data_IF_232942805733
#
_entry.id   IF_232942805733
#
_cell.length_a   1.000
_cell.length_b   1.000
_cell.length_c   1.000
_cell.angle_alpha   90.00
_cell.angle_beta   90.00
_cell.angle_gamma   90.00
#
_symmetry.space_group_name_H-M   'P 1'
#
loop_
_entity.id
_entity.type
_entity.pdbx_description
1 polymer ?
#
# COMPACT_ATOMS: atom_id res chain seq x y z
N UNK A 1 9.31 -4.69 -3.95
CA UNK A 1 9.32 -3.54 -2.75
C UNK A 1 8.09 -3.30 -2.44
N UNK A 2 7.61 -3.56 -0.92
CA UNK A 2 6.36 -3.65 -0.20
C UNK A 2 5.65 -2.55 -0.88
N UNK A 3 4.15 -2.56 -1.45
CA UNK A 3 3.43 -1.61 -1.54
C UNK A 3 2.40 -1.07 -0.40
N UNK A 4 2.56 0.21 0.27
CA UNK A 4 2.06 0.92 0.87
C UNK A 4 0.57 1.89 0.42
N UNK A 5 -0.22 1.39 0.78
CA UNK A 5 -1.40 2.09 -0.06
C UNK A 5 -2.24 2.61 1.46
N UNK A 6 -1.97 4.28 1.11
CA UNK A 6 -3.04 4.48 2.13
C UNK A 6 -4.43 5.33 1.40
N UNK A 7 -5.72 4.65 2.42
CA UNK A 7 -6.94 4.96 2.05
C UNK A 7 -7.24 5.93 2.49
N UNK A 8 -7.56 6.93 1.50
CA UNK A 8 -8.22 7.88 1.69
C UNK A 8 -9.43 8.36 0.99
N UNK A 9 -10.59 7.26 0.67
CA UNK A 9 -11.58 7.42 0.16
C UNK A 9 -12.55 8.46 1.04
N UNK A 10 -11.97 8.79 2.06
CA UNK A 10 -12.97 9.80 3.21
C UNK A 10 -11.86 10.69 3.58
N UNK A 11 -12.78 12.09 3.58
CA UNK A 11 -11.70 12.92 4.10
C UNK A 11 -12.41 13.49 4.90
N UNK A 12 -10.93 13.14 6.47
CA UNK A 12 -11.23 13.61 7.90
C UNK A 12 -10.70 15.03 7.81
N UNK A 13 -10.86 15.15 9.33
CA UNK A 13 -10.63 16.34 9.80
C UNK A 13 -8.99 17.06 9.54
N UNK A 14 -8.34 15.97 9.56
CA UNK A 14 -6.76 16.35 9.52
C UNK A 14 -6.26 15.54 7.82
N UNK A 15 -7.20 15.36 7.38
CA UNK A 15 -6.96 15.12 5.62
C UNK A 15 -5.55 15.26 5.31
N UNK A 16 -5.60 16.62 4.99
CA UNK A 16 -4.60 17.64 4.38
C UNK A 16 -3.02 17.52 5.11
N UNK A 17 -2.94 17.22 6.10
CA UNK A 17 -2.06 17.00 7.03
C UNK A 17 -1.14 15.43 7.04
N UNK A 18 -2.49 14.54 6.73
CA UNK A 18 -2.01 12.91 6.49
C UNK A 18 -1.48 13.06 4.87
N UNK A 19 -2.22 13.43 4.06
CA UNK A 19 -1.80 13.77 2.78
C UNK A 19 0.15 14.50 2.34
N UNK A 20 0.07 15.52 3.33
CA UNK A 20 1.36 16.66 3.58
C UNK A 20 2.40 15.08 4.18
N UNK A 21 1.91 14.55 5.03
CA UNK A 21 3.53 13.56 5.38
C UNK A 21 3.28 12.51 4.37
N UNK A 22 2.24 11.76 4.27
CA UNK A 22 2.64 10.89 2.80
C UNK A 22 3.20 11.07 2.59
N UNK A 23 3.62 12.61 1.31
CA UNK A 23 4.40 13.00 0.70
C UNK A 23 5.99 13.35 1.08
N UNK A 24 6.03 13.28 2.52
CA UNK A 24 7.19 13.65 3.53
C UNK A 24 8.05 12.19 3.29
N UNK A 25 7.20 11.09 3.45
CA UNK A 25 7.21 10.17 3.78
C UNK A 25 7.89 8.95 2.54
N UNK A 26 7.26 9.93 1.35
CA UNK A 26 7.45 9.39 -0.01
C UNK A 26 6.17 7.96 -0.36
N UNK A 27 5.42 8.16 0.58
CA UNK A 27 4.09 7.37 0.40
C UNK A 27 3.21 7.86 -1.10
N UNK A 28 3.29 7.15 -2.21
CA UNK A 28 2.83 7.39 -3.44
C UNK A 28 1.67 7.01 -3.38
N UNK A 29 1.20 5.92 -2.92
CA UNK A 29 0.23 5.05 -3.29
C UNK A 29 -1.27 5.56 -2.38
N UNK A 30 -2.45 5.81 -3.45
CA UNK A 30 -3.57 6.48 -2.81
C UNK A 30 -4.71 6.00 -3.40
N UNK A 31 -5.29 5.26 -2.36
CA UNK A 31 -6.81 4.68 -2.24
C UNK A 31 -8.32 5.91 -2.79
N UNK A 32 -8.71 6.28 -3.49
CA UNK A 32 -9.46 7.84 -3.28
C UNK A 32 -10.94 7.49 -3.87
N UNK A 33 -11.85 8.33 -3.82
CA UNK A 33 -13.14 8.17 -4.04
C UNK A 33 -12.97 9.29 -4.90
N UNK A 34 -14.47 9.88 -5.44
CA UNK A 34 -14.33 10.78 -6.20
C UNK A 34 -14.07 12.08 -5.56
N UNK A 35 -14.61 12.22 -4.56
CA UNK A 35 -14.40 13.16 -3.68
C UNK A 35 -12.71 14.01 -3.20
N UNK A 36 -12.13 12.70 -2.67
CA UNK A 36 -11.17 13.23 -2.84
C UNK A 36 -9.56 13.08 -3.88
N UNK A 37 -10.12 12.63 -4.93
CA UNK A 37 -9.65 12.86 -6.27
C UNK A 37 -9.86 13.78 -7.19
N UNK A 38 -10.58 14.29 -6.68
CA UNK A 38 -10.84 16.16 -7.41
C UNK A 38 -9.89 17.11 -6.80
N UNK A 39 -9.28 16.68 -5.55
CA UNK A 39 -8.36 17.68 -4.66
C UNK A 39 -6.70 17.38 -5.19
N UNK A 40 -6.74 16.25 -5.29
CA UNK A 40 -5.64 15.58 -5.78
C UNK A 40 -4.86 14.75 -7.45
N UNK A 41 -5.94 14.97 -8.26
CA UNK A 41 -5.91 14.70 -9.57
C UNK A 41 -4.72 15.37 -10.55
N UNK A 42 -4.13 16.81 -9.58
CA UNK A 42 -3.69 17.75 -10.30
C UNK A 42 -1.93 16.92 -10.05
N UNK A 43 -1.47 15.82 -8.99
CA UNK A 43 -0.31 15.58 -8.60
C UNK A 43 0.13 14.48 -9.56
N UNK A 44 0.86 14.57 -10.60
CA UNK A 44 1.33 13.55 -11.27
C UNK A 44 2.07 12.14 -10.88
N UNK A 45 2.49 13.00 -9.90
CA UNK A 45 3.88 11.25 -8.88
C UNK A 45 2.97 10.54 -7.70
N UNK A 46 1.35 10.87 -7.55
CA UNK A 46 0.54 9.79 -7.31
C UNK A 46 0.74 8.75 -8.05
N UNK A 47 0.48 7.73 -6.96
CA UNK A 47 -0.11 6.31 -8.19
C UNK A 47 -1.58 6.37 -7.51
N UNK A 48 -2.55 6.22 -8.35
CA UNK A 48 -4.05 6.36 -7.81
C UNK A 48 -4.68 4.98 -7.79
N UNK A 49 -5.18 4.60 -6.91
CA UNK A 49 -6.15 3.57 -6.42
C UNK A 49 -7.55 3.91 -6.53
N UNK A 50 -8.43 3.04 -6.69
CA UNK A 50 -10.54 3.85 -6.97
C UNK A 50 -10.55 2.25 -7.20
N UNK A 51 -12.00 2.19 -6.44
CA UNK A 51 -12.96 1.31 -6.62
C UNK A 51 -13.96 1.88 -8.03
N UNK A 52 -14.29 3.47 -8.32
CA UNK A 52 -14.83 3.67 -8.84
C UNK A 52 -14.23 3.57 -10.26
N UNK A 53 -14.96 3.21 -11.40
CA UNK A 53 -14.31 2.92 -12.98
C UNK A 53 -14.56 4.73 -13.73
N UNK A 54 -15.39 5.64 -13.18
CA UNK A 54 -15.37 6.51 -14.06
C UNK A 54 -14.23 7.32 -13.71
N UNK A 55 -13.56 7.19 -12.38
CA UNK A 55 -12.66 7.85 -12.01
C UNK A 55 -11.09 7.42 -13.10
N UNK A 56 -10.06 8.22 -13.75
CA UNK A 56 -9.22 7.74 -14.57
C UNK A 56 -8.11 7.72 -13.79
N UNK A 57 -7.86 6.44 -12.97
CA UNK A 57 -6.91 6.30 -12.30
C UNK A 57 -6.45 5.04 -13.15
N UNK A 58 -5.02 4.89 -12.17
CA UNK A 58 -3.96 4.47 -12.49
C UNK A 58 -4.37 2.22 -12.25
N UNK A 59 -5.23 1.99 -11.50
CA UNK A 59 -5.50 1.15 -10.67
C UNK A 59 -6.85 1.26 -10.28
N UNK A 60 -7.57 0.19 -10.91
CA UNK A 60 -8.69 -0.22 -10.91
C UNK A 60 -8.80 -1.45 -9.64
N UNK A 61 -9.66 -1.38 -8.97
CA UNK A 61 -10.51 -2.41 -8.30
C UNK A 61 -12.06 -2.89 -8.21
N UNK A 62 -12.56 -3.95 -8.70
CA UNK A 62 -13.31 -4.62 -8.49
C UNK A 62 -13.83 -5.56 -7.43
N UNK A 63 -14.88 -5.17 -7.03
CA UNK A 63 -15.61 -6.29 -5.90
C UNK A 63 -16.32 -7.37 -6.76
N UNK A 64 -16.63 -7.52 -8.03
CA UNK A 64 -17.08 -8.50 -8.48
C UNK A 64 -16.85 -9.16 -9.92
N UNK A 65 -16.47 -9.94 -10.81
CA UNK A 65 -15.84 -10.62 -11.15
C UNK A 65 -16.35 -10.10 -12.71
N UNK A 66 -17.56 -10.20 -13.09
CA UNK A 66 -18.63 -9.74 -14.16
C UNK A 66 -18.23 -8.47 -14.45
N UNK A 67 -17.97 -7.40 -13.58
CA UNK A 67 -17.74 -6.28 -13.72
C UNK A 67 -16.47 -5.76 -13.70
N UNK A 68 -15.39 -7.25 -13.57
CA UNK A 68 -13.62 -7.07 -13.96
C UNK A 68 -13.78 -7.08 -15.18
N UNK A 69 -14.52 -8.19 -15.79
CA UNK A 69 -14.48 -9.24 -17.17
C UNK A 69 -14.71 -7.69 -18.37
N UNK A 70 -16.03 -7.05 -18.04
CA UNK A 70 -16.32 -6.20 -19.01
C UNK A 70 -15.32 -4.02 -18.55
N UNK A 71 -15.11 -4.68 -17.68
CA UNK A 71 -14.36 -2.96 -17.02
C UNK A 71 -12.86 -2.78 -17.37
N UNK A 72 -12.04 -3.90 -17.68
CA UNK A 72 -10.84 -4.10 -17.43
C UNK A 72 -10.53 -3.19 -18.54
N UNK A 73 -9.52 -2.24 -18.38
CA UNK A 73 -8.77 -1.45 -19.56
C UNK A 73 -7.35 -1.73 -20.03
N UNK A 74 -7.19 -1.77 -21.25
CA UNK A 74 -5.76 -1.95 -21.80
C UNK A 74 -4.70 -0.70 -20.91
N UNK A 75 -3.20 -0.89 -20.24
CA UNK A 75 -2.95 -0.19 -19.83
C UNK A 75 -3.17 0.53 -18.22
N UNK A 76 -4.08 -0.32 -17.79
CA UNK A 76 -4.87 0.14 -16.19
C UNK A 76 -4.44 -1.01 -15.20
N UNK A 77 -4.22 -1.00 -14.47
CA UNK A 77 -3.75 -2.10 -13.43
C UNK A 77 -4.95 -2.57 -12.74
N UNK A 78 -5.34 -3.97 -13.32
CA UNK A 78 -6.53 -4.54 -12.33
C UNK A 78 -5.97 -5.09 -10.89
N UNK A 79 -6.92 -4.40 -10.23
CA UNK A 79 -7.47 -5.10 -8.53
C UNK A 79 -8.27 -5.83 -8.59
N UNK A 80 -8.52 -7.02 -7.56
CA UNK A 80 -9.74 -7.18 -7.25
C UNK A 80 -9.76 -7.13 -5.79
N UNK A 81 -11.09 -7.04 -4.53
CA UNK A 81 -10.97 -6.78 -3.30
C UNK A 81 -12.14 -8.32 -2.99
N UNK A 82 -11.52 -8.61 -2.14
CA UNK A 82 -12.42 -9.85 -1.51
C UNK A 82 -12.05 -10.33 0.27
N UNK A 83 -13.03 -10.27 0.56
CA UNK A 83 -13.20 -10.43 2.42
C UNK A 83 -13.46 -12.32 2.97
N UNK A 84 -12.40 -12.39 3.18
CA UNK A 84 -12.53 -14.13 4.11
C UNK A 84 -13.33 -14.09 4.62
N UNK A 85 -14.52 -14.97 5.07
CA UNK A 85 -15.76 -15.29 5.30
C UNK A 85 -15.19 -17.13 5.72
N UNK A 86 -15.02 -17.94 5.10
CA UNK A 86 -14.99 -19.18 5.20
C UNK A 86 -13.96 -19.44 4.33
N UNK A 87 -13.09 -20.69 4.80
CA UNK A 87 -12.34 -21.32 4.27
C UNK A 87 -12.25 -21.46 2.51
N UNK A 88 -13.37 -21.84 1.88
CA UNK A 88 -13.60 -21.43 0.75
C UNK A 88 -13.00 -20.21 -0.19
N UNK A 89 -13.10 -19.05 0.55
CA UNK A 89 -13.01 -17.71 0.29
C UNK A 89 -11.28 -17.83 -0.15
N UNK A 90 -10.29 -18.73 0.55
CA UNK A 90 -8.94 -18.68 0.30
C UNK A 90 -8.65 -19.42 -0.66
N UNK A 91 -9.71 -20.47 -1.30
CA UNK A 91 -9.17 -21.47 -2.51
C UNK A 91 -9.86 -20.01 -4.15
N UNK A 92 -10.84 -19.49 -3.32
CA UNK A 92 -11.32 -18.31 -4.67
C UNK A 92 -10.03 -17.48 -4.86
N UNK A 93 -9.49 -16.83 -3.66
CA UNK A 93 -8.08 -15.88 -3.73
C UNK A 93 -6.87 -16.34 -5.03
N UNK A 94 -6.76 -17.81 -4.53
CA UNK A 94 -5.54 -18.16 -4.73
C UNK A 94 -5.96 -18.94 -6.88
N UNK A 95 -7.04 -19.40 -6.46
CA UNK A 95 -7.37 -19.63 -7.77
C UNK A 95 -7.49 -18.42 -9.37
N UNK A 96 -7.93 -17.16 -8.19
CA UNK A 96 -7.81 -15.80 -9.46
C UNK A 96 -6.86 -15.22 -9.40
N UNK A 97 -5.33 -15.72 -8.41
CA UNK A 97 -4.30 -15.34 -8.62
C UNK A 97 -3.84 -16.04 -9.82
N UNK A 98 -4.23 -16.77 -9.95
CA UNK A 98 -3.33 -17.78 -11.21
C UNK A 98 -3.83 -17.77 -12.41
N UNK A 99 -5.07 -17.09 -12.96
CA UNK A 99 -5.49 -16.32 -13.82
C UNK A 99 -5.25 -15.36 -14.74
N UNK A 100 -3.89 -14.74 -14.12
CA UNK A 100 -3.49 -13.46 -15.18
C UNK A 100 -4.30 -12.28 -15.35
N UNK A 101 -5.60 -12.68 -14.48
CA UNK A 101 -6.74 -11.73 -15.23
C UNK A 101 -6.58 -10.18 -13.82
N UNK A 102 -6.02 -10.73 -12.95
CA UNK A 102 -5.17 -9.15 -12.11
C UNK A 102 -3.83 -9.37 -11.84
N UNK A 103 -3.78 -8.04 -11.53
CA UNK A 103 -2.32 -7.74 -10.86
C UNK A 103 -2.16 -7.71 -9.79
N UNK A 104 -3.49 -7.61 -8.77
CA UNK A 104 -3.38 -7.70 -7.38
C UNK A 104 -4.59 -8.08 -6.71
N UNK A 105 -4.78 -8.52 -5.66
CA UNK A 105 -5.66 -8.72 -4.86
C UNK A 105 -5.25 -8.61 -3.37
N UNK A 106 -6.72 -7.69 -2.88
CA UNK A 106 -6.78 -6.72 -1.69
C UNK A 106 -7.86 -7.74 -1.09
N UNK A 107 -7.02 -8.87 0.57
CA UNK A 107 -7.94 -8.89 1.19
C UNK A 107 -7.86 -8.72 2.34
N UNK A 108 -9.29 -8.52 2.77
CA UNK A 108 -9.74 -8.82 4.49
C UNK A 108 -10.26 -9.55 5.05
N UNK A 109 -9.54 -9.93 6.17
CA UNK A 109 -10.43 -10.77 7.37
C UNK A 109 -11.09 -10.16 8.54
N UNK A 110 -11.82 -10.87 8.89
CA UNK A 110 -12.40 -10.18 10.32
C UNK A 110 -11.69 -10.92 11.70
N UNK A 111 -11.86 -11.80 11.91
CA UNK A 111 -11.56 -13.19 13.03
C UNK A 111 -10.46 -13.64 13.64
N UNK A 112 -10.14 -13.87 12.63
CA UNK A 112 -9.12 -14.98 12.17
C UNK A 112 -7.91 -14.33 11.11
N UNK A 113 -7.34 -13.62 11.27
CA UNK A 113 -6.18 -13.05 10.34
C UNK A 113 -5.17 -13.75 10.26
N UNK A 114 -4.53 -14.63 11.12
CA UNK A 114 -3.08 -15.06 10.57
C UNK A 114 -2.76 -16.07 9.64
N UNK A 115 -3.53 -16.68 10.13
CA UNK A 115 -3.35 -18.41 9.71
C UNK A 115 -4.13 -18.34 7.89
N UNK A 116 -5.22 -17.76 7.34
CA UNK A 116 -5.18 -17.19 6.31
C UNK A 116 -4.68 -16.48 5.60
N UNK A 117 -3.59 -15.51 5.75
CA UNK A 117 -2.37 -14.89 4.97
C UNK A 117 -1.49 -15.85 5.34
N UNK A 118 -1.32 -16.40 6.57
CA UNK A 118 -0.10 -17.47 5.99
C UNK A 118 -0.82 -18.79 5.09
N UNK A 119 -1.84 -19.13 4.63
CA UNK A 119 -2.16 -20.14 3.19
C UNK A 119 -1.51 -19.45 2.10
N UNK A 120 -2.37 -18.03 2.25
CA UNK A 120 -2.14 -16.91 1.01
C UNK A 120 -1.31 -16.61 0.36
N UNK A 121 -0.13 -16.12 1.29
CA UNK A 121 1.27 -15.78 1.22
C UNK A 121 2.10 -16.94 0.84
N UNK A 122 2.03 -18.53 1.13
CA UNK A 122 2.43 -19.66 1.31
C UNK A 122 2.08 -20.04 -0.47
N UNK A 123 0.71 -19.87 -0.72
CA UNK A 123 0.19 -20.32 -2.10
C UNK A 123 0.53 -19.17 -3.29
N UNK A 124 1.09 -17.57 -2.60
CA UNK A 124 1.00 -16.66 -3.71
C UNK A 124 2.29 -16.44 -3.63
N UNK A 125 3.21 -16.41 -2.92
CA UNK A 125 4.44 -15.39 -3.34
C UNK A 125 5.18 -15.75 -3.86
N UNK A 126 4.95 -16.92 -5.06
CA UNK A 126 5.82 -17.29 -6.85
C UNK A 126 4.68 -16.22 -7.59
N UNK A 127 3.75 -15.89 -7.37
CA UNK A 127 2.68 -15.94 -8.58
C UNK A 127 3.03 -14.06 -9.24
N UNK A 128 2.70 -13.57 -10.34
CA UNK A 128 3.18 -12.45 -10.34
C UNK A 128 1.76 -11.61 -10.33
N UNK A 129 0.48 -12.18 -9.31
CA UNK A 129 0.09 -11.35 -8.47
C UNK A 129 0.07 -11.20 -7.37
N UNK A 130 0.54 -9.53 -6.89
CA UNK A 130 0.45 -9.35 -5.48
C UNK A 130 -0.29 -9.60 -4.88
N UNK A 131 -0.49 -9.70 -3.52
CA UNK A 131 -1.12 -10.28 -2.17
C UNK A 131 -0.82 -8.71 -1.58
N UNK A 132 -1.67 -7.96 -1.47
CA UNK A 132 -2.34 -6.82 -0.41
C UNK A 132 -3.16 -7.15 0.80
N UNK A 133 -3.25 -6.81 1.89
CA UNK A 133 -3.96 -6.98 3.13
C UNK A 133 -4.51 -5.97 3.43
N UNK A 134 -5.58 -6.00 3.66
CA UNK A 134 -6.33 -4.71 4.68
C UNK A 134 -6.42 -4.53 5.69
N UNK A 135 -5.18 -3.73 6.43
CA UNK A 135 -5.40 -3.70 7.91
C UNK A 135 -5.59 -2.93 8.83
N UNK A 136 -6.02 -2.21 9.85
CA UNK A 136 -6.82 -1.30 10.57
C UNK A 136 -5.53 -0.62 11.49
N UNK A 137 -4.29 -0.87 11.95
CA UNK A 137 -4.01 -0.43 12.68
C UNK A 137 -1.84 -1.04 12.13
N UNK A 138 -1.14 -0.30 13.02
CA UNK A 138 0.20 -0.35 12.37
C UNK A 138 0.56 -1.56 12.89
N UNK A 139 -0.04 -2.31 14.09
CA UNK A 139 0.65 -3.82 14.74
C UNK A 139 -0.19 -4.57 13.67
N UNK A 140 -1.15 -4.93 13.12
CA UNK A 140 -1.50 -5.59 12.34
C UNK A 140 -0.57 -5.27 10.74
N UNK A 141 -0.34 -4.35 10.45
CA UNK A 141 0.17 -3.77 9.03
C UNK A 141 1.98 -4.78 9.86
N UNK A 142 2.51 -4.43 10.41
CA UNK A 142 3.58 -5.29 10.63
C UNK A 142 3.39 -6.56 10.73
N UNK A 143 2.74 -7.15 11.67
CA UNK A 143 2.47 -8.51 11.39
C UNK A 143 2.31 -9.10 9.90
N UNK A 144 1.47 -8.61 9.25
CA UNK A 144 1.61 -8.80 8.31
C UNK A 144 2.41 -8.66 6.98
N UNK A 145 3.24 -7.96 6.78
CA UNK A 145 4.14 -7.71 6.38
C UNK A 145 5.39 -8.59 6.49
N UNK A 146 5.23 -8.98 8.00
CA UNK A 146 6.24 -10.16 8.36
C UNK A 146 6.15 -11.63 8.52
N UNK A 147 4.71 -11.81 8.59
CA UNK A 147 3.95 -13.34 8.45
C UNK A 147 4.84 -14.13 7.71
N UNK A 148 5.72 -15.12 8.06
CA UNK A 148 6.30 -16.54 7.15
C UNK A 148 7.76 -16.12 7.00
N UNK A 149 8.07 -14.88 7.49
CA UNK A 149 9.29 -14.10 7.17
C UNK A 149 9.32 -13.30 5.51
N UNK A 150 8.19 -13.67 4.45
CA UNK A 150 8.30 -13.27 3.73
C UNK A 150 6.71 -12.16 3.18
N UNK A 151 6.03 -12.11 4.25
CA UNK A 151 4.93 -11.36 4.43
C UNK A 151 4.00 -10.88 3.18
N UNK A 152 3.18 -10.22 3.31
CA UNK A 152 2.01 -9.86 1.92
C UNK A 152 3.01 -9.09 1.24
N UNK A 153 3.00 -8.94 -0.23
CA UNK A 153 3.34 -7.66 -1.08
C UNK A 153 3.00 -6.61 -0.85
N UNK A 154 2.06 -6.13 -0.52
CA UNK A 154 1.31 -4.72 0.25
C UNK A 154 0.46 -4.60 1.06
N UNK A 155 0.25 -3.41 1.76
CA UNK A 155 -1.00 -3.48 2.54
C UNK A 155 -2.07 -1.99 1.96
N UNK A 156 -2.92 -2.25 2.88
CA UNK A 156 -4.16 -1.15 2.49
C UNK A 156 -4.27 -0.44 3.97
N UNK A 157 -4.23 0.68 4.32
CA UNK A 157 -4.47 1.07 5.37
C UNK A 157 -5.14 2.35 5.72
N UNK A 158 -5.93 2.27 6.44
CA UNK A 158 -6.84 4.12 6.78
C UNK A 158 -5.85 4.47 8.04
N UNK A 159 -4.83 6.24 7.80
CA UNK A 159 -4.20 6.08 8.89
C UNK A 159 -4.64 7.12 9.50
N UNK A 160 -4.92 7.22 10.65
CA UNK A 160 -5.47 7.29 11.61
C UNK A 160 -4.80 9.33 12.19
N UNK A 161 -3.56 9.44 12.07
CA UNK A 161 -2.74 10.42 12.25
C UNK A 161 -1.69 10.22 11.57
N UNK A 162 -1.10 11.60 11.74
CA UNK A 162 0.20 11.66 10.91
C UNK A 162 1.37 10.40 11.61
N UNK A 163 1.30 10.20 12.94
CA UNK A 163 2.58 9.28 13.60
C UNK A 163 2.16 7.89 12.75
N UNK A 164 1.40 7.41 12.23
CA UNK A 164 0.67 6.48 11.54
C UNK A 164 1.94 6.20 10.34
N UNK A 165 1.28 7.04 9.65
CA UNK A 165 2.39 7.43 8.39
C UNK A 165 3.50 6.87 8.84
N UNK A 166 4.12 7.80 9.23
CA UNK A 166 5.54 7.65 10.41
C UNK A 166 6.14 6.26 10.49
N UNK A 167 5.17 5.98 11.63
CA UNK A 167 5.25 4.62 12.26
C UNK A 167 5.90 3.38 10.74
N UNK A 168 4.80 3.68 9.61
CA UNK A 168 4.81 2.73 8.31
C UNK A 168 6.12 3.03 7.54
N UNK A 169 6.89 4.28 7.55
CA UNK A 169 7.69 4.11 7.18
C UNK A 169 8.83 3.05 7.90
N UNK A 170 8.83 3.35 8.92
CA UNK A 170 9.60 2.53 9.98
C UNK A 170 9.86 1.37 9.67
N UNK A 171 8.81 0.70 9.40
CA UNK A 171 8.23 -0.42 9.29
C UNK A 171 9.05 -1.40 7.62
N UNK A 172 9.16 -0.89 7.02
CA UNK A 172 9.18 -1.19 5.26
C UNK A 172 10.66 -0.32 5.13
N UNK A 173 11.44 0.39 5.79
CA UNK A 173 13.17 0.73 5.79
C UNK A 173 13.29 0.82 6.87
N UNK A 174 13.61 0.06 7.73
CA UNK A 174 14.68 -0.37 9.31
C UNK A 174 15.62 1.26 8.78
N UNK A 175 15.39 2.05 9.41
CA UNK A 175 16.57 2.90 9.92
C UNK A 175 17.75 2.45 9.84
N UNK A 176 18.72 2.61 8.77
CA UNK A 176 20.06 2.02 8.92
C UNK A 176 20.67 3.29 10.92
N UNK A 177 20.42 2.25 11.38
CA UNK A 177 21.19 2.71 13.05
C UNK A 177 23.27 3.01 12.12
N UNK A 178 23.54 4.08 11.40
CA UNK A 178 24.32 4.87 11.77
C UNK A 178 25.02 4.58 12.73
N UNK A 179 26.14 4.10 13.17
CA UNK A 179 26.89 4.67 14.56
C UNK A 179 28.09 5.55 14.38
N UNK A 180 27.02 6.77 15.00
CA UNK A 180 28.06 8.64 15.03
C UNK A 180 29.21 7.78 15.37
N UNK A 181 30.44 8.42 15.14
CA UNK A 181 31.89 8.21 15.83
C UNK A 181 32.37 9.54 16.13
N UNK A 182 32.82 9.83 16.79
CA UNK A 182 33.98 11.26 16.87
C UNK A 182 34.73 11.61 15.67
N UNK A 183 34.66 12.10 15.13
CA UNK A 183 36.17 12.74 14.19
C UNK A 183 36.99 13.82 14.55
N UNK A 184 38.38 13.63 14.14
CA UNK A 184 38.91 14.76 14.69
C UNK A 184 39.30 15.61 13.47
N UNK A 185 38.90 17.04 13.12
CA UNK A 185 39.26 17.90 13.17
C UNK A 185 41.02 18.05 12.80
N UNK A 186 41.18 17.74 11.25
CA UNK A 186 42.53 17.80 10.76
C UNK A 186 42.80 19.19 9.71
N UNK A 187 42.15 19.77 9.42
CA UNK A 187 42.60 21.23 9.16
C UNK A 187 41.53 22.20 9.23
N UNK A 188 41.64 23.42 9.30
CA UNK A 188 40.65 24.48 9.05
C UNK A 188 41.51 25.01 7.64
N UNK A 189 40.58 25.63 7.16
CA UNK A 189 40.93 26.55 5.96
C UNK A 189 40.22 27.95 5.84
N UNK A 190 40.47 29.21 5.90
CA UNK A 190 38.77 30.42 5.02
C UNK A 190 39.20 30.22 3.54
N UNK A 191 38.36 30.20 3.18
CA UNK A 191 37.48 30.31 1.93
C UNK A 191 37.73 31.84 1.33
N UNK A 192 38.26 32.44 0.41
CA UNK A 192 38.34 33.56 0.23
C UNK A 192 37.43 34.49 -0.26
N UNK A 193 36.97 35.36 0.23
CA UNK A 193 35.46 36.17 -0.36
C UNK A 193 35.44 36.89 -1.74
N UNK A 194 35.32 36.20 -2.52
CA UNK A 194 35.06 36.95 -3.76
C UNK A 194 35.13 38.43 -4.10
N UNK A 195 35.98 39.22 -4.49
CA UNK A 195 35.87 40.62 -4.65
C UNK A 195 34.65 41.20 -5.89
#
# INVERSE_FOLDING_TARGET
MKKIILNFEKKTDNFKDLVQEAFNMNFLNFLLSEETYSELEKIERINTFTKNIEIPAKNLIFGNLEQLKKEKRLGVNCGFFMELKLKNDEKAVIDLSKTNEVDFIIVSAKDWKVIPFENLIAAMHTNDTDLIALVEDIEEAELMLKTLEIGVDGILIIPKNVNDIIKLKSLIQPGIKIELAKAKITKIQNIPESE
#
